data_IF_742682590380
#
_entry.id   IF_742682590380
#
_cell.length_a   1.000
_cell.length_b   1.000
_cell.length_c   1.000
_cell.angle_alpha   90.00
_cell.angle_beta   90.00
_cell.angle_gamma   90.00
#
_symmetry.space_group_name_H-M   'P 1'
#
loop_
_entity.id
_entity.type
_entity.pdbx_description
1 polymer ?
#
# COMPACT_ATOMS: atom_id res chain seq x y z
N UNK A 1 28.51 3.44 4.78
CA UNK A 1 27.78 2.54 5.58
C UNK A 1 26.44 3.08 4.91
N UNK A 2 25.50 1.94 4.35
CA UNK A 2 23.95 2.52 3.74
C UNK A 2 23.21 2.60 5.21
N UNK A 3 22.91 3.96 5.77
CA UNK A 3 22.09 4.07 6.42
C UNK A 3 19.96 3.66 5.55
N UNK A 4 20.15 1.92 6.24
CA UNK A 4 18.93 1.85 6.08
C UNK A 4 18.06 2.99 6.18
N UNK A 5 17.45 3.90 5.50
CA UNK A 5 15.91 4.49 5.98
C UNK A 5 14.83 3.56 6.45
N UNK A 6 14.64 3.01 7.38
CA UNK A 6 13.55 2.14 8.21
C UNK A 6 12.84 2.91 8.51
N UNK A 7 11.77 2.94 7.72
CA UNK A 7 10.54 3.26 8.06
C UNK A 7 9.88 2.75 9.74
N UNK A 8 9.06 3.85 9.91
CA UNK A 8 8.84 2.96 11.43
C UNK A 8 7.20 2.55 11.03
N UNK A 9 6.90 1.60 12.46
CA UNK A 9 5.29 0.78 11.81
C UNK A 9 4.64 2.14 11.96
N UNK A 10 4.75 2.96 12.61
CA UNK A 10 3.69 3.88 12.51
C UNK A 10 3.98 4.83 11.03
N UNK A 11 5.09 5.56 10.54
CA UNK A 11 5.36 5.72 9.64
C UNK A 11 4.97 5.39 8.30
N UNK A 12 5.03 3.82 8.36
CA UNK A 12 4.52 2.83 7.29
C UNK A 12 2.64 2.70 7.33
N UNK A 13 2.10 2.97 8.33
CA UNK A 13 0.71 3.30 8.34
C UNK A 13 0.17 4.55 7.73
N UNK A 14 1.09 5.52 8.18
CA UNK A 14 0.51 7.19 8.00
C UNK A 14 0.76 7.19 6.14
N UNK A 15 1.57 5.97 5.62
CA UNK A 15 1.98 6.09 4.76
C UNK A 15 0.81 5.32 3.86
N UNK A 16 0.51 4.27 4.06
CA UNK A 16 -0.61 3.39 3.34
C UNK A 16 -1.67 3.94 3.56
N UNK A 17 -2.31 5.23 4.63
CA UNK A 17 -3.79 5.85 4.56
C UNK A 17 -3.65 6.92 4.17
N UNK A 18 -2.11 7.37 3.62
CA UNK A 18 -2.41 8.53 2.39
C UNK A 18 -2.12 7.91 1.21
N UNK A 19 -1.90 6.73 0.71
CA UNK A 19 -1.86 5.69 -0.34
C UNK A 19 -3.25 5.40 -1.18
N UNK A 20 -4.23 5.01 0.21
CA UNK A 20 -5.28 4.66 0.21
C UNK A 20 -6.17 6.07 -0.20
N UNK A 21 -6.22 6.74 0.33
CA UNK A 21 -6.29 8.45 -0.08
C UNK A 21 -6.39 8.90 -0.95
N UNK A 22 -5.25 9.07 -1.64
CA UNK A 22 -4.82 9.05 -3.16
C UNK A 22 -5.78 8.57 -4.15
N UNK A 23 -6.27 7.03 -4.12
CA UNK A 23 -7.07 6.69 -4.57
C UNK A 23 -8.30 6.51 -4.73
N UNK A 24 -8.50 7.45 -3.46
CA UNK A 24 -10.42 7.53 -2.57
C UNK A 24 -10.92 6.18 -2.25
N UNK A 25 -9.95 4.90 -1.98
CA UNK A 25 -10.44 4.05 -1.88
C UNK A 25 -9.96 2.90 -0.66
N UNK A 26 -10.68 2.25 -0.09
CA UNK A 26 -10.60 1.40 0.97
C UNK A 26 -9.03 0.33 0.47
N UNK A 27 -8.81 -0.57 1.84
CA UNK A 27 -7.86 -1.02 1.65
C UNK A 27 -8.22 -2.52 0.86
N UNK A 28 -9.68 -3.02 1.39
CA UNK A 28 -9.96 -4.16 0.70
C UNK A 28 -10.90 -3.90 -0.60
N UNK A 29 -11.10 -2.76 -0.76
CA UNK A 29 -11.44 -2.52 -2.25
C UNK A 29 -10.39 -2.61 -3.07
N UNK A 30 -9.40 -1.83 -2.89
CA UNK A 30 -8.55 -1.65 -3.77
C UNK A 30 -7.89 -3.21 -3.59
N UNK A 31 -7.52 -4.24 -2.65
CA UNK A 31 -7.23 -5.33 -3.12
C UNK A 31 -8.57 -6.71 -3.79
N UNK A 32 -9.39 -6.26 -3.90
CA UNK A 32 -10.75 -6.98 -4.56
C UNK A 32 -10.41 -6.28 -5.98
N UNK A 33 -10.46 -5.09 -6.40
CA UNK A 33 -9.92 -4.83 -7.84
C UNK A 33 -8.82 -5.32 -8.38
N UNK A 34 -7.61 -5.81 -7.29
CA UNK A 34 -6.42 -6.26 -7.77
C UNK A 34 -6.35 -7.85 -8.27
N UNK A 35 -7.17 -8.46 -7.53
CA UNK A 35 -7.47 -9.75 -7.49
C UNK A 35 -8.47 -9.93 -9.02
N UNK A 36 -8.93 -9.18 -9.07
CA UNK A 36 -10.21 -8.89 -10.43
C UNK A 36 -9.46 -8.37 -11.88
N UNK A 37 -7.87 -7.95 -11.73
CA UNK A 37 -6.88 -7.47 -12.58
C UNK A 37 -7.83 -6.00 -13.20
N UNK A 38 -8.87 -5.23 -12.22
CA UNK A 38 -9.63 -4.33 -12.85
C UNK A 38 -9.16 -3.24 -12.13
N UNK A 39 -7.80 -2.92 -11.78
CA UNK A 39 -7.10 -1.87 -11.56
C UNK A 39 -6.81 -0.94 -12.81
N UNK A 40 -6.95 0.58 -12.58
CA UNK A 40 -6.55 1.13 -13.59
C UNK A 40 -4.71 1.60 -13.44
N UNK A 41 -3.62 1.98 -14.28
CA UNK A 41 -2.51 1.97 -14.45
C UNK A 41 -2.09 2.72 -12.75
N UNK A 42 -2.68 3.91 -12.42
CA UNK A 42 -2.21 4.27 -11.16
C UNK A 42 -3.03 3.39 -9.71
N UNK A 43 -3.89 2.94 -10.07
CA UNK A 43 -4.35 2.50 -8.79
C UNK A 43 -3.50 1.08 -8.83
N UNK A 44 -2.86 0.56 -10.02
CA UNK A 44 -1.89 -0.67 -9.45
C UNK A 44 -0.87 -0.43 -9.14
N UNK A 45 -0.04 0.53 -9.12
CA UNK A 45 0.96 1.27 -8.51
C UNK A 45 0.75 1.63 -7.17
N UNK A 46 -0.75 1.95 -6.50
CA UNK A 46 -0.94 2.04 -5.55
C UNK A 46 -0.95 0.57 -4.89
N UNK A 47 -1.86 -0.25 -5.19
CA UNK A 47 -1.94 -1.41 -4.86
C UNK A 47 -0.87 -2.26 -4.53
N UNK A 48 0.49 -2.26 -5.31
CA UNK A 48 1.67 -3.14 -5.25
C UNK A 48 2.30 -2.44 -3.97
N UNK A 49 2.25 -0.85 -3.59
CA UNK A 49 2.88 -0.32 -2.69
C UNK A 49 2.27 -0.51 -1.58
N UNK A 50 0.65 -0.39 -1.28
CA UNK A 50 0.04 -1.06 -0.27
C UNK A 50 0.46 -2.22 0.29
N UNK A 51 0.45 -3.12 -0.54
CA UNK A 51 0.78 -4.66 -0.23
C UNK A 51 2.51 -4.73 0.06
N UNK A 52 3.18 -4.26 -0.37
CA UNK A 52 4.64 -3.92 0.42
C UNK A 52 4.66 -3.59 1.78
N UNK A 53 4.00 -2.44 1.91
CA UNK A 53 4.13 -1.98 3.25
C UNK A 53 3.02 -2.83 4.07
N UNK A 54 2.18 -4.19 3.89
CA UNK A 54 1.33 -4.93 4.49
C UNK A 54 2.25 -5.87 4.92
N UNK A 55 3.27 -6.28 3.74
CA UNK A 55 4.77 -6.89 4.23
C UNK A 55 5.15 -6.96 5.28
N UNK A 56 5.62 -5.54 5.16
CA UNK A 56 6.35 -4.51 5.73
C UNK A 56 6.07 -4.72 7.86
N UNK A 57 4.39 -4.87 7.75
CA UNK A 57 4.20 -4.49 8.67
C UNK A 57 3.90 -6.16 9.39
N UNK A 58 3.34 -6.97 8.39
CA UNK A 58 2.84 -8.58 8.98
C UNK A 58 1.93 -8.75 8.73
N UNK A 59 1.21 -8.25 8.02
CA UNK A 59 -0.48 -8.14 7.91
C UNK A 59 -1.08 -8.72 6.82
N UNK A 60 -0.23 -9.94 6.97
CA UNK A 60 -0.64 -10.98 5.33
C UNK A 60 -1.51 -12.05 5.54
#
# INVERSE_FOLDING_TARGET
>A
MSTAIVKTREELLEWRDRLLTQVGMSKERLYDLGRDFDLLPDQRKVYELVRSIDYLLGDD
#
